data_IF_742960696063
#
_entry.id   IF_742960696063
#
_cell.length_a   1.000
_cell.length_b   1.000
_cell.length_c   1.000
_cell.angle_alpha   90.00
_cell.angle_beta   90.00
_cell.angle_gamma   90.00
#
_symmetry.space_group_name_H-M   'P 1'
#
loop_
_entity.id
_entity.type
_entity.pdbx_description
1 polymer ?
#
# COMPACT_ATOMS: atom_id res chain seq x y z
N UNK A 1 32.93 56.43 -6.12
CA UNK A 1 33.80 55.12 -6.72
C UNK A 1 34.14 54.57 -5.76
N UNK A 2 34.48 54.80 -4.85
CA UNK A 2 35.42 53.47 -4.11
C UNK A 2 33.57 53.28 -2.63
N UNK A 3 33.05 54.44 -2.67
CA UNK A 3 31.85 54.49 -1.74
C UNK A 3 30.77 53.13 -2.10
N UNK A 4 30.47 53.16 -3.78
CA UNK A 4 29.60 52.45 -4.45
C UNK A 4 30.28 50.89 -3.87
N UNK A 5 31.35 50.79 -4.29
CA UNK A 5 32.14 49.54 -4.31
C UNK A 5 31.71 48.17 -3.10
N UNK A 6 31.91 48.99 -2.17
CA UNK A 6 31.63 48.79 -0.62
C UNK A 6 29.92 48.52 -0.24
N UNK A 7 29.31 48.99 -1.03
CA UNK A 7 27.92 49.17 -0.77
C UNK A 7 27.28 47.87 -1.58
N UNK A 8 27.88 47.52 -2.69
CA UNK A 8 27.67 46.14 -3.42
C UNK A 8 28.36 45.24 -3.00
N UNK A 9 29.59 45.09 -2.26
CA UNK A 9 30.37 43.98 -1.93
C UNK A 9 29.33 43.51 -0.23
N UNK A 10 28.91 44.56 0.29
CA UNK A 10 27.77 44.48 1.30
C UNK A 10 26.45 43.76 1.48
N UNK A 11 26.17 44.31 -0.04
CA UNK A 11 24.63 43.72 -0.76
C UNK A 11 24.71 42.08 -1.23
N UNK A 12 26.22 42.14 -1.77
CA UNK A 12 26.00 40.38 -2.21
C UNK A 12 26.42 39.28 -1.02
N UNK A 13 26.89 40.01 0.16
CA UNK A 13 27.68 39.13 1.13
C UNK A 13 26.22 39.01 1.94
N UNK A 14 25.38 39.90 2.26
CA UNK A 14 24.18 39.39 3.00
C UNK A 14 22.91 38.03 1.93
N UNK A 15 23.52 38.13 0.42
CA UNK A 15 22.16 37.07 -0.17
C UNK A 15 23.02 35.61 -0.03
N UNK A 16 23.72 35.59 0.97
CA UNK A 16 25.00 34.01 0.85
C UNK A 16 24.47 33.38 2.37
N UNK A 17 23.47 33.92 3.06
CA UNK A 17 23.16 33.60 4.69
C UNK A 17 22.05 32.61 4.49
N UNK A 18 21.05 32.29 3.27
CA UNK A 18 19.86 31.88 3.25
C UNK A 18 20.24 30.36 3.22
N UNK A 19 20.92 29.54 3.83
CA UNK A 19 21.04 28.06 4.12
C UNK A 19 20.50 27.34 4.63
N UNK A 20 18.94 27.13 4.63
CA UNK A 20 18.13 27.02 5.48
C UNK A 20 18.45 25.34 5.83
N UNK A 21 19.11 25.09 7.18
CA UNK A 21 19.36 24.00 7.81
C UNK A 21 18.31 22.70 7.99
N UNK A 22 18.24 21.49 6.73
CA UNK A 22 17.50 20.89 6.94
C UNK A 22 17.42 19.81 8.21
N UNK A 23 16.43 19.94 9.00
CA UNK A 23 16.09 18.86 10.34
C UNK A 23 15.52 18.06 9.90
N UNK A 24 15.80 16.39 10.36
CA UNK A 24 15.39 15.08 10.18
C UNK A 24 14.93 14.38 11.53
N UNK A 25 13.62 14.08 11.70
CA UNK A 25 13.63 13.90 13.36
C UNK A 25 12.50 12.57 13.26
N UNK A 26 12.67 11.58 13.97
CA UNK A 26 11.48 10.38 14.21
C UNK A 26 10.39 10.88 14.54
N UNK A 27 9.39 10.37 14.31
CA UNK A 27 7.91 10.53 14.78
C UNK A 27 7.36 9.51 14.86
N UNK A 28 6.40 9.28 15.67
CA UNK A 28 5.63 7.72 15.96
C UNK A 28 5.15 7.76 14.73
N UNK A 29 5.15 5.96 14.51
CA UNK A 29 4.62 5.39 13.02
C UNK A 29 3.14 5.51 12.92
N UNK A 30 2.07 5.76 14.03
CA UNK A 30 0.89 5.80 14.06
C UNK A 30 0.46 7.28 13.97
N UNK A 31 1.43 7.97 14.01
CA UNK A 31 1.16 9.54 13.76
C UNK A 31 0.27 9.92 12.28
N UNK A 32 -0.74 10.49 12.34
CA UNK A 32 -1.01 10.86 11.00
C UNK A 32 -0.15 12.32 10.66
N UNK A 33 0.18 12.15 9.52
CA UNK A 33 1.38 13.49 8.64
C UNK A 33 1.05 13.73 7.58
N UNK A 34 -0.06 14.21 7.23
CA UNK A 34 -0.31 14.70 5.59
C UNK A 34 0.30 16.00 5.71
N UNK A 35 1.72 16.04 4.69
CA UNK A 35 2.47 16.92 4.01
C UNK A 35 2.15 18.00 2.94
N UNK A 36 1.65 16.49 1.77
CA UNK A 36 1.27 17.10 0.77
C UNK A 36 0.24 16.56 -0.11
N UNK A 37 -0.73 16.43 0.65
CA UNK A 37 -2.20 15.82 0.51
C UNK A 37 -1.77 14.95 -0.72
N UNK A 38 -0.42 13.88 -0.82
CA UNK A 38 -0.51 12.97 -1.84
C UNK A 38 -0.64 11.63 -1.12
N UNK A 39 -0.38 10.24 -1.93
CA UNK A 39 -0.86 9.40 -0.63
C UNK A 39 0.58 8.70 -0.21
N UNK A 40 0.10 8.90 1.14
CA UNK A 40 1.67 8.21 2.20
C UNK A 40 0.97 6.81 3.26
N UNK A 41 1.85 6.83 3.88
CA UNK A 41 1.71 5.47 4.93
C UNK A 41 0.52 5.36 5.73
N UNK A 42 0.14 6.70 6.25
CA UNK A 42 -1.11 6.90 6.85
C UNK A 42 -1.95 6.32 6.19
N UNK A 43 -2.41 6.97 4.66
CA UNK A 43 -3.45 6.35 3.79
C UNK A 43 -3.65 4.56 3.71
N UNK A 44 -2.58 4.30 3.38
CA UNK A 44 -2.13 3.00 3.15
C UNK A 44 -2.43 2.01 4.16
N UNK A 45 -1.77 2.45 5.39
CA UNK A 45 -2.48 1.59 6.56
C UNK A 45 -3.85 1.43 6.91
N UNK A 46 -4.75 2.95 6.88
CA UNK A 46 -6.27 3.17 7.29
C UNK A 46 -6.86 2.38 6.87
N UNK A 47 -6.57 2.26 5.33
CA UNK A 47 -7.58 1.72 4.11
C UNK A 47 -7.48 -0.22 4.11
N UNK A 48 -6.22 -0.22 4.11
CA UNK A 48 -5.70 -1.73 4.51
C UNK A 48 -6.87 -2.57 5.52
N UNK A 49 -6.25 -1.86 7.02
CA UNK A 49 -7.01 -2.01 8.08
C UNK A 49 -8.55 -1.77 7.60
N UNK A 50 -8.96 -1.03 7.32
CA UNK A 50 -11.20 -0.89 6.98
C UNK A 50 -11.64 -2.16 6.14
N UNK A 51 -10.43 -2.07 4.68
CA UNK A 51 -11.15 -3.09 3.70
C UNK A 51 -11.02 -4.52 4.08
N UNK A 52 -10.01 -4.95 4.96
CA UNK A 52 -9.96 -6.12 5.38
C UNK A 52 -10.84 -6.21 6.71
N UNK A 53 -11.00 -5.40 7.19
CA UNK A 53 -12.19 -5.70 8.37
C UNK A 53 -13.64 -5.65 7.66
N UNK A 54 -13.54 -4.49 6.98
CA UNK A 54 -15.23 -5.04 6.05
C UNK A 54 -15.51 -6.44 5.21
N UNK A 55 -14.42 -6.84 4.11
CA UNK A 55 -14.04 -8.31 4.03
C UNK A 55 -14.12 -9.12 5.06
N UNK A 56 -13.78 -9.63 6.40
CA UNK A 56 -13.58 -10.25 6.93
C UNK A 56 -15.38 -10.36 7.46
N UNK A 57 -15.93 -9.39 7.95
CA UNK A 57 -17.49 -9.00 8.21
C UNK A 57 -18.21 -9.65 7.45
N UNK A 58 -18.05 -10.00 5.88
CA UNK A 58 -18.71 -10.05 5.02
C UNK A 58 -19.50 -11.79 4.69
N UNK A 59 -20.76 -11.54 4.73
CA UNK A 59 -21.06 -12.90 4.89
C UNK A 59 -20.49 -14.03 3.74
N UNK A 60 -19.64 -14.04 2.80
CA UNK A 60 -18.53 -15.04 2.45
C UNK A 60 -17.84 -15.69 3.06
N UNK A 61 -17.61 -15.15 4.25
CA UNK A 61 -16.73 -15.78 5.03
C UNK A 61 -17.31 -16.92 5.71
N UNK A 62 -18.59 -16.40 6.23
CA UNK A 62 -20.06 -17.23 7.55
C UNK A 62 -20.10 -18.93 6.06
N UNK A 63 -20.14 -18.54 4.82
CA UNK A 63 -20.73 -19.24 3.98
C UNK A 63 -19.51 -20.58 3.63
N UNK A 64 -18.32 -19.77 3.40
CA UNK A 64 -17.24 -20.58 3.42
C UNK A 64 -17.18 -22.06 4.63
N UNK A 65 -17.56 -21.06 5.90
CA UNK A 65 -17.18 -21.70 6.70
C UNK A 65 -18.08 -22.73 7.45
N UNK A 66 -19.39 -22.45 6.83
CA UNK A 66 -20.58 -23.62 6.90
C UNK A 66 -20.15 -25.19 5.73
N UNK A 67 -19.96 -24.45 4.62
CA UNK A 67 -19.78 -25.39 3.38
C UNK A 67 -18.18 -26.10 3.82
N UNK A 68 -17.23 -25.61 4.38
CA UNK A 68 -16.21 -26.19 4.24
C UNK A 68 -15.54 -26.22 5.64
N UNK A 69 -14.53 -27.48 6.58
CA UNK A 69 -13.98 -27.83 7.36
C UNK A 69 -12.49 -26.57 7.47
N UNK A 70 -12.62 -26.08 7.35
CA UNK A 70 -10.83 -24.94 6.99
C UNK A 70 -10.78 -23.86 6.43
N UNK A 71 -10.04 -22.70 6.98
CA UNK A 71 -10.30 -21.76 6.48
C UNK A 71 -9.69 -21.15 5.07
N UNK A 72 -10.77 -20.06 4.80
CA UNK A 72 -10.59 -20.28 2.91
C UNK A 72 -9.07 -20.08 2.99
N UNK A 73 -8.63 -19.99 1.51
CA UNK A 73 -7.05 -19.46 1.13
C UNK A 73 -7.38 -18.30 0.24
N UNK A 74 -6.74 -17.71 0.52
CA UNK A 74 -6.96 -16.44 -0.05
C UNK A 74 -5.51 -16.16 -0.45
N UNK A 75 -5.35 -15.91 -2.28
CA UNK A 75 -4.16 -15.19 -3.03
C UNK A 75 -4.88 -13.64 -3.01
N UNK A 76 -3.63 -12.67 -2.57
CA UNK A 76 -3.37 -11.11 -3.14
C UNK A 76 -2.74 -11.36 -4.47
N UNK A 77 -3.46 -10.97 -5.29
CA UNK A 77 -3.57 -10.89 -7.04
C UNK A 77 -2.87 -9.28 -7.25
N UNK A 78 -3.20 -8.65 -8.22
CA UNK A 78 -2.98 -7.67 -9.01
C UNK A 78 -3.57 -6.64 -8.45
N UNK A 79 -3.08 -5.50 -7.40
CA UNK A 79 -4.03 -4.28 -7.04
C UNK A 79 -2.94 -3.26 -7.86
N UNK A 80 -3.48 -2.36 -8.94
CA UNK A 80 -3.20 -1.65 -9.70
C UNK A 80 -3.15 -0.04 -9.35
N UNK A 81 -2.15 0.36 -9.73
CA UNK A 81 -2.16 1.90 -9.34
C UNK A 81 -3.04 2.52 -10.94
N UNK A 82 -3.91 3.15 -11.00
CA UNK A 82 -4.69 4.03 -12.01
C UNK A 82 -4.69 5.68 -11.53
N UNK A 83 -3.86 5.90 -10.68
CA UNK A 83 -3.94 7.54 -10.04
C UNK A 83 -2.91 8.08 -11.29
N UNK A 84 -2.54 9.09 -11.26
CA UNK A 84 -1.61 10.20 -11.51
C UNK A 84 -0.46 10.13 -10.87
N UNK A 85 -0.14 9.90 -9.95
CA UNK A 85 0.76 9.86 -8.64
C UNK A 85 1.23 8.38 -8.64
N UNK A 86 3.11 8.44 -8.40
CA UNK A 86 3.13 6.92 -7.76
C UNK A 86 3.16 6.58 -6.74
N UNK A 87 2.35 5.62 -6.57
CA UNK A 87 1.91 5.37 -5.54
C UNK A 87 2.72 3.85 -5.29
N UNK A 88 3.57 3.13 -4.10
CA UNK A 88 3.80 2.17 -3.94
C UNK A 88 2.97 1.10 -3.69
N UNK A 89 2.40 0.46 -4.23
CA UNK A 89 1.72 -0.63 -4.32
C UNK A 89 1.85 -2.11 -3.77
N UNK A 90 2.68 -2.30 -4.21
CA UNK A 90 3.72 -3.21 -2.96
C UNK A 90 3.23 -3.13 -1.45
N UNK A 91 3.87 -1.63 -0.91
CA UNK A 91 3.39 -1.31 0.76
C UNK A 91 2.23 -1.72 0.93
N UNK A 92 0.88 -1.06 -0.33
CA UNK A 92 0.09 -1.13 0.70
C UNK A 92 -0.74 -2.72 0.39
N UNK A 93 0.06 -3.70 -0.25
CA UNK A 93 -0.46 -5.27 -0.61
C UNK A 93 -0.53 -5.75 0.61
N UNK A 94 1.23 -5.47 0.92
CA UNK A 94 1.99 -5.98 2.31
C UNK A 94 1.18 -5.70 3.54
N UNK A 95 0.42 -4.65 4.43
CA UNK A 95 -0.49 -4.18 4.67
C UNK A 95 -1.66 -4.82 4.69
N UNK A 96 -2.10 -5.39 3.32
CA UNK A 96 -3.28 -6.30 3.58
C UNK A 96 -3.19 -7.38 4.10
N UNK A 97 -1.91 -8.48 3.08
CA UNK A 97 -1.72 -9.58 3.51
C UNK A 97 -1.37 -9.68 5.06
N UNK A 98 -0.95 -8.84 5.54
CA UNK A 98 -0.31 -8.90 6.75
C UNK A 98 -1.78 -8.40 7.89
N UNK A 99 -2.63 -8.16 7.72
CA UNK A 99 -4.02 -7.47 8.48
C UNK A 99 -4.68 -8.88 8.08
N UNK A 100 -4.56 -9.92 7.02
CA UNK A 100 -5.35 -10.91 6.83
C UNK A 100 -4.79 -12.16 7.48
N UNK A 101 -3.72 -12.39 7.37
CA UNK A 101 -2.59 -13.42 7.82
C UNK A 101 -2.69 -13.36 9.46
N UNK A 102 -2.95 -11.99 10.18
CA UNK A 102 -3.33 -11.73 11.81
C UNK A 102 -4.45 -11.42 11.93
N UNK A 103 -5.49 -11.91 11.39
CA UNK A 103 -6.89 -12.01 11.36
C UNK A 103 -7.45 -13.55 11.54
N UNK A 104 -6.07 -14.61 11.65
CA UNK A 104 -6.51 -15.82 11.91
C UNK A 104 -7.43 -16.43 11.27
N UNK A 105 -8.27 -15.91 10.71
CA UNK A 105 -9.66 -16.43 9.98
C UNK A 105 -9.78 -16.97 8.69
N UNK A 106 -7.99 -16.82 7.92
CA UNK A 106 -8.13 -17.58 6.55
C UNK A 106 -6.11 -17.29 6.28
N UNK A 107 -6.12 -18.51 5.53
CA UNK A 107 -4.99 -18.56 4.70
C UNK A 107 -4.85 -17.90 3.81
N UNK A 108 -3.58 -17.20 3.89
CA UNK A 108 -2.77 -16.25 2.85
C UNK A 108 -1.67 -17.06 2.32
N UNK A 109 -1.54 -17.31 0.75
CA UNK A 109 -0.65 -17.87 0.13
C UNK A 109 0.30 -17.08 -1.17
N UNK A 110 1.25 -17.63 -0.71
CA UNK A 110 2.50 -16.68 -1.59
C UNK A 110 1.99 -16.12 -2.80
N UNK A 111 1.98 -14.90 -3.00
CA UNK A 111 1.71 -14.24 -4.28
C UNK A 111 2.45 -15.38 -5.58
N UNK A 112 2.06 -14.99 -7.05
CA UNK A 112 2.82 -16.11 -7.75
C UNK A 112 4.39 -15.55 -8.04
N UNK A 113 4.61 -14.38 -7.86
CA UNK A 113 6.25 -14.29 -7.86
C UNK A 113 7.09 -14.99 -6.48
N UNK A 114 6.40 -14.70 -5.33
CA UNK A 114 6.87 -15.32 -4.36
C UNK A 114 7.14 -16.93 -4.34
N UNK A 115 6.39 -17.17 -4.91
CA UNK A 115 6.38 -18.89 -5.60
C UNK A 115 7.19 -19.48 -6.41
N UNK A 116 7.81 -19.04 -6.71
CA UNK A 116 8.87 -18.82 -8.52
C UNK A 116 10.50 -18.77 -7.18
N UNK A 117 10.66 -17.73 -6.40
CA UNK A 117 11.52 -18.69 -5.37
C UNK A 117 11.82 -19.84 -4.49
N UNK A 118 10.19 -19.64 -4.09
CA UNK A 118 9.80 -20.90 -2.95
C UNK A 118 10.30 -22.19 -3.96
N UNK A 119 9.79 -22.63 -5.25
CA UNK A 119 10.48 -23.13 -6.27
C UNK A 119 11.47 -23.59 -6.20
N UNK A 120 12.16 -22.77 -6.50
CA UNK A 120 13.79 -22.98 -6.77
C UNK A 120 14.20 -22.70 -5.61
N UNK A 121 14.12 -22.54 -4.53
CA UNK A 121 14.40 -23.16 -2.94
C UNK A 121 14.12 -24.50 -2.72
N UNK A 122 13.37 -25.06 -2.78
CA UNK A 122 12.78 -26.76 -2.81
C UNK A 122 13.60 -27.47 -3.83
N UNK A 123 13.58 -26.60 -4.98
CA UNK A 123 14.66 -27.49 -6.09
C UNK A 123 16.52 -27.74 -5.41
N UNK A 124 16.91 -26.12 -4.64
CA UNK A 124 17.96 -26.63 -4.26
C UNK A 124 17.83 -27.51 -2.94
N UNK A 125 17.03 -27.30 -1.96
CA UNK A 125 16.69 -28.37 -1.20
C UNK A 125 16.98 -30.01 -1.24
N UNK A 126 15.87 -30.62 -2.33
CA UNK A 126 16.10 -31.43 -2.85
C UNK A 126 17.38 -31.97 -3.64
N UNK A 127 18.70 -30.99 -4.18
CA UNK A 127 20.05 -31.74 -4.40
C UNK A 127 20.96 -31.23 -3.06
N UNK A 128 20.73 -30.23 -2.17
CA UNK A 128 21.98 -30.34 -1.00
C UNK A 128 21.37 -30.63 0.28
N UNK A 129 20.35 -30.39 0.79
CA UNK A 129 19.71 -30.50 2.05
C UNK A 129 19.83 -32.10 2.26
N UNK A 130 19.93 -32.53 3.99
CA UNK A 130 19.55 -33.89 4.37
C UNK A 130 18.48 -34.50 3.99
N UNK A 131 18.30 -35.50 3.32
CA UNK A 131 17.15 -36.40 3.07
C UNK A 131 16.09 -36.43 4.33
N UNK A 132 16.25 -36.24 5.59
CA UNK A 132 15.18 -36.22 6.83
C UNK A 132 14.92 -34.82 6.64
N UNK A 133 15.34 -33.58 6.02
CA UNK A 133 15.28 -31.97 6.16
C UNK A 133 14.08 -31.57 4.78
N UNK A 134 14.27 -32.39 3.89
CA UNK A 134 13.52 -32.24 2.36
C UNK A 134 12.39 -31.68 2.34
N UNK A 135 11.88 -30.41 2.09
CA UNK A 135 10.15 -30.33 2.06
C UNK A 135 9.43 -31.07 0.42
N UNK A 136 8.61 -31.99 0.46
CA UNK A 136 8.38 -32.63 -0.25
C UNK A 136 8.01 -31.61 -1.23
N UNK A 137 8.18 -32.22 -2.96
CA UNK A 137 7.89 -31.20 -4.12
C UNK A 137 6.81 -32.04 -4.38
N UNK A 138 5.59 -30.21 -3.96
CA UNK A 138 4.34 -30.85 -5.16
C UNK A 138 2.84 -30.89 -4.66
N UNK A 139 2.77 -30.40 -3.46
CA UNK A 139 1.79 -29.95 -2.84
C UNK A 139 1.01 -28.08 -2.14
N UNK A 140 0.94 -27.77 -2.89
CA UNK A 140 1.38 -26.01 -2.89
C UNK A 140 -0.60 -26.06 -2.47
N UNK A 141 -0.82 -25.34 -1.63
CA UNK A 141 -2.47 -25.23 -1.07
C UNK A 141 -2.95 -24.15 -2.57
N UNK A 142 -3.74 -24.53 -2.98
CA UNK A 142 -4.68 -24.14 -4.20
C UNK A 142 -4.81 -22.83 -3.52
N UNK A 143 -5.54 -21.75 -4.06
CA UNK A 143 -6.21 -20.66 -3.47
C UNK A 143 -7.73 -20.46 -3.54
N UNK A 144 -8.79 -20.63 -2.67
CA UNK A 144 -9.89 -20.80 -2.75
C UNK A 144 -10.81 -19.14 -3.85
N UNK A 145 -9.98 -18.37 -3.08
CA UNK A 145 -10.42 -16.84 -3.39
C UNK A 145 -9.16 -16.24 -3.98
N UNK A 146 -9.34 -14.89 -5.03
CA UNK A 146 -8.02 -14.20 -5.67
C UNK A 146 -8.53 -12.79 -5.40
N UNK A 147 -8.20 -11.84 -4.32
CA UNK A 147 -8.16 -10.44 -4.32
C UNK A 147 -7.82 -9.70 -5.37
N UNK A 148 -7.94 -8.77 -5.62
CA UNK A 148 -7.64 -7.61 -7.27
C UNK A 148 -8.34 -6.86 -6.83
N UNK A 149 -7.70 -5.49 -7.53
CA UNK A 149 -8.06 -4.18 -7.46
C UNK A 149 -7.39 -3.05 -8.19
N UNK A 150 -7.89 -1.73 -7.53
CA UNK A 150 -7.17 -0.67 -7.90
C UNK A 150 -7.38 0.89 -7.18
N UNK A 151 -6.09 1.67 -7.28
CA UNK A 151 -6.52 2.75 -6.88
C UNK A 151 -6.28 3.59 -7.73
N UNK A 152 -7.77 4.95 -7.59
CA UNK A 152 -7.79 5.78 -8.53
C UNK A 152 -7.79 7.42 -7.85
N UNK A 153 -7.70 8.05 -8.92
CA UNK A 153 -7.59 9.68 -7.73
C UNK A 153 -8.58 10.53 -9.29
N UNK A 154 -9.18 11.54 -8.37
CA UNK A 154 -9.84 12.69 -9.32
C UNK A 154 -9.17 13.86 -8.68
N UNK A 155 -8.37 14.83 -9.12
CA UNK A 155 -8.20 15.76 -9.07
C UNK A 155 -8.23 17.03 -9.25
N UNK A 156 -9.20 17.81 -8.38
CA UNK A 156 -9.61 19.67 -8.90
C UNK A 156 -8.90 20.39 -8.21
N UNK A 157 -8.41 21.44 -9.36
CA UNK A 157 -7.37 22.24 -8.58
C UNK A 157 -7.92 23.69 -8.97
N UNK A 158 -8.03 24.59 -8.51
CA UNK A 158 -8.59 26.01 -8.77
C UNK A 158 -7.29 26.91 -7.93
N UNK A 159 -6.16 27.76 -9.46
CA UNK A 159 -5.44 28.47 -8.29
C UNK A 159 -4.43 28.08 -7.47
N UNK A 160 -4.60 28.17 -5.96
CA UNK A 160 -3.57 27.75 -5.17
C UNK A 160 -4.44 26.98 -3.76
N UNK A 161 -5.53 26.03 -4.25
CA UNK A 161 -6.46 25.02 -4.05
C UNK A 161 -6.56 24.09 -5.02
N UNK A 162 -6.56 22.92 -4.33
CA UNK A 162 -6.32 21.52 -4.78
C UNK A 162 -7.30 20.67 -3.68
N UNK A 163 -7.63 20.18 -4.24
CA UNK A 163 -8.89 18.63 -3.98
C UNK A 163 -8.12 17.62 -4.58
N UNK A 164 -7.66 16.31 -4.07
CA UNK A 164 -7.28 15.28 -4.50
C UNK A 164 -7.99 14.23 -3.57
N UNK A 165 -9.09 13.41 -4.31
CA UNK A 165 -9.98 12.00 -3.77
C UNK A 165 -9.77 11.50 -4.29
N UNK A 166 -8.96 10.33 -3.16
CA UNK A 166 -8.68 9.06 -3.92
C UNK A 166 -9.73 7.74 -3.67
N UNK A 167 -9.97 7.20 -4.51
CA UNK A 167 -10.87 5.65 -4.24
C UNK A 167 -9.78 4.38 -4.61
N UNK A 168 -9.78 3.69 -3.37
CA UNK A 168 -9.74 1.81 -3.35
C UNK A 168 -10.78 1.11 -3.83
N UNK A 169 -10.77 0.31 -4.93
CA UNK A 169 -11.80 -0.52 -5.10
C UNK A 169 -11.14 -1.65 -5.36
N UNK A 170 -11.45 -2.95 -4.39
CA UNK A 170 -11.22 -4.34 -4.17
C UNK A 170 -11.98 -5.37 -4.32
N UNK A 171 -11.79 -6.00 -4.98
CA UNK A 171 -12.68 -7.70 -5.45
C UNK A 171 -12.40 -8.90 -5.08
N UNK A 172 -13.04 -9.63 -3.75
CA UNK A 172 -12.28 -10.70 -4.23
C UNK A 172 -13.28 -12.01 -4.60
N UNK A 173 -12.76 -12.78 -5.31
CA UNK A 173 -13.47 -13.95 -6.60
C UNK A 173 -13.02 -15.04 -5.97
N UNK A 174 -14.13 -15.79 -6.32
CA UNK A 174 -14.27 -17.01 -6.21
C UNK A 174 -13.57 -17.81 -7.24
N UNK A 175 -12.09 -18.49 -7.24
CA UNK A 175 -11.54 -19.16 -8.14
C UNK A 175 -12.20 -20.17 -9.07
N UNK A 176 -13.45 -20.43 -8.41
CA UNK A 176 -13.78 -22.00 -9.38
C UNK A 176 -15.07 -21.60 -10.13
N UNK A 177 -16.04 -20.80 -9.24
CA UNK A 177 -16.59 -20.04 -10.31
C UNK A 177 -16.57 -18.66 -10.91
N UNK A 178 -15.90 -18.08 -10.24
CA UNK A 178 -15.86 -16.59 -11.22
C UNK A 178 -16.62 -15.59 -10.11
N UNK A 179 -17.29 -15.98 -9.27
CA UNK A 179 -18.55 -15.11 -8.66
C UNK A 179 -17.51 -14.35 -7.92
N UNK A 180 -17.88 -12.98 -7.62
CA UNK A 180 -17.69 -12.06 -7.01
C UNK A 180 -18.34 -12.25 -5.51
N UNK A 181 -17.33 -12.43 -4.33
CA UNK A 181 -18.11 -12.81 -3.22
C UNK A 181 -18.40 -11.56 -2.09
N UNK A 182 -17.07 -11.02 -2.41
CA UNK A 182 -17.04 -9.38 -2.19
C UNK A 182 -16.29 -8.07 -2.95
N UNK A 183 -17.29 -6.99 -2.38
CA UNK A 183 -16.45 -6.01 -3.24
C UNK A 183 -16.19 -4.43 -2.50
N UNK A 184 -15.39 -4.09 -2.13
CA UNK A 184 -15.01 -3.25 -1.12
C UNK A 184 -14.42 -2.16 -1.78
N UNK A 185 -14.84 -0.76 -1.51
CA UNK A 185 -14.68 0.47 -1.80
C UNK A 185 -14.49 1.36 -0.38
N UNK A 186 -12.88 2.16 -0.63
CA UNK A 186 -12.33 3.14 0.21
C UNK A 186 -12.37 4.10 -0.16
N UNK A 187 -12.48 5.46 0.38
CA UNK A 187 -12.23 7.06 -0.33
C UNK A 187 -11.63 7.90 0.62
N UNK A 188 -10.83 8.42 0.42
CA UNK A 188 -10.17 9.41 1.36
C UNK A 188 -10.58 10.99 0.18
N UNK A 189 -10.58 11.78 0.55
CA UNK A 189 -10.17 13.12 0.25
C UNK A 189 -9.82 14.22 0.87
N UNK A 190 -8.50 14.74 0.60
CA UNK A 190 -7.62 15.74 0.76
C UNK A 190 -8.14 16.99 0.37
N UNK A 191 -7.61 17.99 1.10
CA UNK A 191 -7.90 19.54 0.96
C UNK A 191 -6.45 20.05 0.91
N UNK A 192 -5.82 20.76 -0.44
CA UNK A 192 -4.11 21.09 -0.29
C UNK A 192 -4.45 22.69 -0.23
N UNK A 193 -4.13 23.84 0.47
CA UNK A 193 -4.00 24.92 0.54
C UNK A 193 -3.03 25.58 0.53
N UNK A 194 -2.01 26.35 -0.59
CA UNK A 194 -0.80 27.08 -0.79
C UNK A 194 -1.09 28.50 -0.48
N UNK A 195 -0.65 28.72 0.90
CA UNK A 195 -1.02 29.85 1.34
C UNK A 195 0.10 30.87 0.64
N UNK A 196 -0.03 31.85 -0.07
CA UNK A 196 0.76 33.08 -0.43
C UNK A 196 1.51 33.27 0.43
N UNK A 197 2.21 34.30 0.79
CA UNK A 197 3.06 35.05 1.42
C UNK A 197 2.56 36.35 0.92
N UNK A 198 1.91 37.07 1.44
CA UNK A 198 1.95 38.63 0.98
C UNK A 198 2.91 39.15 1.71
N UNK A 199 4.03 39.51 0.73
CA UNK A 199 5.02 40.11 1.48
C UNK A 199 4.74 41.88 1.50
#
# INVERSE_FOLDING_TARGET
MRLFLGIVLCLILVSCLSCQKKVVSRIETDKVTDLSGRWNDTDSRMVSERMVTDCLNHPWLSEHLRDHSSNPVVIVGIIRNQSSEHIPVNTFVSDIERAMVNSGLIDVVASATDRVELRDERADQERYADEETVKEFGKELGADYMMNGYISTIIDQEKDTKVVYYQVDLTLTDVETNRKVWIGQEKIKKLVEQKRFSG
#
